data_IF_078366681655
#
_entry.id   IF_078366681655
#
_cell.length_a   1.000
_cell.length_b   1.000
_cell.length_c   1.000
_cell.angle_alpha   90.00
_cell.angle_beta   90.00
_cell.angle_gamma   90.00
#
_symmetry.space_group_name_H-M   'P 1'
#
loop_
_entity.id
_entity.type
_entity.pdbx_description
1 polymer ?
#
# COMPACT_ATOMS: atom_id res chain seq x y z
N UNK A 1 23.20 -14.01 37.14
CA UNK A 1 22.76 -15.10 36.37
C UNK A 1 21.20 -14.28 36.39
N UNK A 2 20.11 -14.25 37.04
CA UNK A 2 18.92 -14.08 36.23
C UNK A 2 18.73 -13.00 35.32
N UNK A 3 19.45 -11.95 35.79
CA UNK A 3 19.67 -10.58 35.05
C UNK A 3 19.73 -10.61 33.68
N UNK A 4 20.40 -11.53 33.11
CA UNK A 4 20.73 -12.26 32.27
C UNK A 4 19.61 -12.46 31.41
N UNK A 5 18.86 -13.33 31.99
CA UNK A 5 17.55 -14.32 31.22
C UNK A 5 16.30 -12.67 31.21
N UNK A 6 16.18 -12.28 31.91
CA UNK A 6 15.52 -10.85 31.90
C UNK A 6 15.83 -10.04 30.83
N UNK A 7 17.20 -9.72 30.52
CA UNK A 7 17.54 -8.72 29.17
C UNK A 7 16.83 -9.67 27.97
N UNK A 8 17.17 -11.09 28.40
CA UNK A 8 16.56 -11.71 26.89
C UNK A 8 15.78 -11.78 26.81
N UNK A 9 14.96 -12.31 27.84
CA UNK A 9 13.36 -12.22 26.95
C UNK A 9 12.83 -10.93 26.70
N UNK A 10 13.62 -9.34 27.30
CA UNK A 10 13.11 -8.03 27.37
C UNK A 10 13.44 -7.53 25.27
N UNK A 11 14.79 -8.26 24.97
CA UNK A 11 14.95 -8.09 23.55
C UNK A 11 14.22 -9.12 22.43
N UNK A 12 13.26 -10.22 22.99
CA UNK A 12 12.47 -10.97 22.26
C UNK A 12 11.16 -10.14 22.10
N UNK A 13 10.68 -9.55 23.44
CA UNK A 13 9.66 -8.85 23.10
C UNK A 13 9.68 -7.55 22.20
N UNK A 14 11.02 -6.96 22.26
CA UNK A 14 11.15 -5.88 21.41
C UNK A 14 11.10 -6.29 19.88
N UNK A 15 11.61 -7.19 19.83
CA UNK A 15 11.53 -7.95 18.19
C UNK A 15 10.42 -8.11 18.12
N UNK A 16 9.45 -9.07 18.96
CA UNK A 16 7.77 -9.27 18.15
C UNK A 16 7.22 -8.07 18.41
N UNK A 17 7.48 -7.00 18.88
CA UNK A 17 6.00 -5.64 18.94
C UNK A 17 6.77 -5.05 17.61
N UNK A 18 7.97 -4.85 16.99
CA UNK A 18 8.83 -4.15 15.71
C UNK A 18 7.94 -4.86 14.64
N UNK A 19 7.45 -5.99 14.67
CA UNK A 19 7.08 -6.62 13.15
C UNK A 19 5.17 -6.21 13.28
N UNK A 20 4.88 -5.81 14.43
CA UNK A 20 3.20 -5.22 13.68
C UNK A 20 3.06 -4.17 13.55
N UNK A 21 4.14 -3.42 13.44
CA UNK A 21 3.95 -2.10 12.86
C UNK A 21 5.06 -1.66 11.53
N UNK A 22 5.19 -2.63 10.57
CA UNK A 22 5.39 -2.66 9.36
C UNK A 22 5.22 -2.12 8.48
N UNK A 23 4.05 -1.89 8.45
CA UNK A 23 3.21 -1.48 7.52
C UNK A 23 2.33 -0.30 7.14
N UNK A 24 2.42 0.37 7.90
CA UNK A 24 1.92 1.78 8.10
C UNK A 24 2.12 2.83 7.18
N UNK A 25 1.26 3.96 6.47
CA UNK A 25 1.47 4.79 5.67
C UNK A 25 0.93 5.90 6.14
N UNK A 26 1.79 6.94 5.90
CA UNK A 26 1.74 8.11 6.03
C UNK A 26 1.61 8.91 4.68
N UNK A 27 0.94 9.60 4.44
CA UNK A 27 0.86 10.13 2.88
C UNK A 27 0.08 11.96 3.20
N UNK A 28 0.86 12.66 2.45
CA UNK A 28 0.17 14.10 2.64
C UNK A 28 0.52 14.57 0.81
N UNK A 29 -0.11 14.11 0.38
CA UNK A 29 0.11 14.51 -1.06
C UNK A 29 -1.46 15.53 -1.75
N UNK A 30 -0.80 16.60 -2.25
CA UNK A 30 -2.09 17.42 -3.25
C UNK A 30 -1.32 17.78 -4.39
N UNK A 31 -2.61 17.31 -5.12
CA UNK A 31 -2.09 17.69 -7.00
C UNK A 31 -0.48 16.92 -6.93
N UNK A 32 -0.44 15.78 -7.04
CA UNK A 32 0.81 15.06 -7.41
C UNK A 32 0.76 14.15 -8.19
N UNK A 33 1.22 13.85 -8.89
CA UNK A 33 1.09 12.81 -9.99
C UNK A 33 1.29 11.81 -9.14
N UNK A 34 0.20 10.60 -9.91
CA UNK A 34 0.00 9.54 -9.31
C UNK A 34 1.07 8.44 -9.35
N UNK A 35 2.12 8.22 -10.25
CA UNK A 35 3.27 7.37 -10.48
C UNK A 35 3.50 7.90 -9.07
N UNK A 36 4.23 9.24 -8.42
CA UNK A 36 5.06 9.45 -7.32
C UNK A 36 3.63 9.41 -5.72
N UNK A 37 3.06 8.69 -5.97
CA UNK A 37 2.24 8.88 -5.02
C UNK A 37 2.14 7.24 -4.56
N UNK A 38 2.39 6.56 -5.90
CA UNK A 38 2.26 4.91 -5.93
C UNK A 38 4.06 4.54 -4.96
N UNK A 39 4.55 5.37 -5.66
CA UNK A 39 6.46 5.17 -5.66
C UNK A 39 6.42 5.27 -3.74
N UNK A 40 5.82 6.46 -3.13
CA UNK A 40 5.68 6.72 -1.68
C UNK A 40 5.10 5.08 -1.00
N UNK A 41 3.85 4.75 -2.01
CA UNK A 41 3.42 3.62 -1.14
C UNK A 41 3.74 2.76 -0.81
N UNK A 42 4.71 2.13 -2.08
CA UNK A 42 5.73 1.24 -2.46
C UNK A 42 6.27 1.25 -1.42
N UNK A 43 7.33 2.24 -1.25
CA UNK A 43 8.38 2.53 -0.42
C UNK A 43 8.13 2.38 1.08
N UNK A 44 6.50 2.90 1.42
CA UNK A 44 6.07 2.43 3.08
C UNK A 44 5.84 1.39 3.22
N UNK A 45 5.00 0.74 2.42
CA UNK A 45 4.41 -1.24 2.27
C UNK A 45 5.28 -2.00 2.16
N UNK A 46 6.02 -1.55 1.35
CA UNK A 46 7.15 -3.11 0.60
C UNK A 46 6.27 -3.64 -0.34
N UNK A 47 5.07 -3.15 -0.90
CA UNK A 47 4.09 -3.33 -1.99
C UNK A 47 4.80 -3.24 -3.91
N UNK A 48 4.46 -3.56 -4.51
CA UNK A 48 4.74 -3.24 -5.83
C UNK A 48 3.52 -3.09 -6.69
N UNK A 49 3.92 -2.12 -7.63
CA UNK A 49 2.13 -1.81 -8.13
C UNK A 49 2.73 -1.97 -9.46
N UNK A 50 1.63 -2.24 -10.19
CA UNK A 50 0.99 -2.88 -11.52
C UNK A 50 0.18 -2.14 -12.15
N UNK A 51 0.23 -1.67 -12.99
CA UNK A 51 -0.99 -0.91 -14.09
C UNK A 51 -0.75 -1.27 -15.23
N UNK A 52 -1.45 -0.86 -16.27
CA UNK A 52 -1.57 -0.41 -17.65
C UNK A 52 -2.11 0.71 -18.43
N UNK A 53 -1.35 1.43 -19.29
CA UNK A 53 -1.74 2.56 -19.61
C UNK A 53 -2.70 2.17 -21.05
N UNK A 54 -3.57 2.52 -21.42
CA UNK A 54 -4.24 3.84 -21.11
C UNK A 54 -5.07 3.63 -19.66
N UNK A 55 -5.70 2.65 -19.11
CA UNK A 55 -6.41 2.49 -17.87
C UNK A 55 -6.12 3.06 -16.87
N UNK A 56 -4.74 3.29 -16.56
CA UNK A 56 -3.99 4.12 -15.04
C UNK A 56 -2.79 4.84 -16.14
N UNK A 57 -3.53 6.84 -15.86
CA UNK A 57 -2.51 7.34 -16.78
C UNK A 57 -1.76 7.82 -14.91
N UNK A 58 -0.06 7.44 -15.63
CA UNK A 58 0.84 7.91 -13.99
C UNK A 58 0.90 9.22 -13.89
N UNK A 59 0.44 10.23 -15.09
CA UNK A 59 1.01 11.21 -14.83
C UNK A 59 -0.72 12.29 -14.22
N UNK A 60 -1.60 11.69 -13.99
CA UNK A 60 -2.53 12.27 -14.15
C UNK A 60 -2.45 12.69 -12.22
N UNK A 61 -2.62 13.74 -11.90
CA UNK A 61 -2.81 14.64 -10.72
C UNK A 61 -4.04 13.90 -9.46
N UNK A 62 -3.10 13.36 -8.34
CA UNK A 62 -4.42 12.85 -7.54
C UNK A 62 -4.06 13.49 -5.97
N UNK A 63 -4.78 13.46 -5.05
CA UNK A 63 -4.82 13.94 -4.03
C UNK A 63 -4.63 12.72 -2.70
N UNK A 64 -4.10 12.74 -1.71
CA UNK A 64 -4.22 11.67 -0.67
C UNK A 64 -3.23 12.30 0.48
N UNK A 65 -4.14 12.11 1.37
CA UNK A 65 -4.10 12.64 2.96
C UNK A 65 -4.11 11.38 3.70
N UNK A 66 -3.40 10.83 3.86
CA UNK A 66 -3.63 9.76 5.15
C UNK A 66 -2.69 9.67 5.68
N UNK A 67 -2.67 9.28 7.32
CA UNK A 67 -1.90 9.07 8.45
C UNK A 67 -1.81 7.70 8.77
N UNK A 68 -0.83 6.87 8.80
CA UNK A 68 -0.76 6.10 9.51
C UNK A 68 -1.76 4.81 9.61
N UNK A 69 -2.19 5.04 8.12
CA UNK A 69 -2.81 3.30 7.58
C UNK A 69 -2.46 2.28 7.22
N UNK A 70 -3.45 1.20 6.79
CA UNK A 70 -2.65 0.25 6.26
C UNK A 70 -2.67 0.60 4.57
N UNK A 71 -2.35 -1.00 4.05
CA UNK A 71 -2.27 0.06 2.42
C UNK A 71 -3.54 -0.07 1.56
N UNK A 72 -4.76 -1.08 2.40
CA UNK A 72 -6.12 -1.23 1.66
C UNK A 72 -6.39 0.05 2.16
N UNK A 73 -6.71 0.41 3.07
CA UNK A 73 -7.21 1.97 3.87
C UNK A 73 -6.65 2.85 2.73
N UNK A 74 -5.10 3.21 2.60
CA UNK A 74 -4.83 4.18 1.84
C UNK A 74 -5.34 4.07 0.11
N UNK A 75 -5.17 2.87 -0.41
CA UNK A 75 -5.57 2.79 -1.72
C UNK A 75 -7.07 2.86 -1.68
N UNK A 76 -7.74 2.68 -0.80
CA UNK A 76 -9.75 3.10 -0.67
C UNK A 76 -9.73 4.74 -0.76
N UNK A 77 -9.22 5.14 -0.05
CA UNK A 77 -9.13 6.10 -0.22
C UNK A 77 -8.19 7.05 -1.53
N UNK A 78 -7.14 7.02 -2.25
CA UNK A 78 -6.25 7.54 -3.09
C UNK A 78 -7.76 7.07 -4.44
N UNK A 79 -8.25 6.14 -4.49
CA UNK A 79 -9.15 5.63 -5.50
C UNK A 79 -10.16 5.96 -5.79
N UNK A 80 -10.63 7.01 -4.54
CA UNK A 80 -12.09 6.92 -3.93
C UNK A 80 -12.70 8.23 -5.24
N UNK A 81 -13.70 7.23 -6.06
CA UNK A 81 -13.96 8.65 -6.84
C UNK A 81 -14.26 8.63 -8.33
N UNK A 82 -12.29 7.42 -8.10
CA UNK A 82 -12.05 6.98 -9.55
C UNK A 82 -12.49 6.31 -10.23
N UNK A 83 -12.64 5.67 -12.05
CA UNK A 83 -12.92 4.87 -12.60
C UNK A 83 -11.85 3.80 -12.49
N UNK A 84 -11.12 3.81 -11.18
CA UNK A 84 -10.11 2.59 -10.92
C UNK A 84 -10.37 1.82 -9.75
N UNK A 85 -9.90 0.48 -9.66
CA UNK A 85 -9.84 -0.20 -8.90
C UNK A 85 -8.97 -0.82 -8.59
N UNK A 86 -8.82 -1.68 -7.43
CA UNK A 86 -7.14 -2.45 -7.12
C UNK A 86 -7.54 -4.17 -6.61
N UNK A 87 -6.12 -4.90 -7.02
CA UNK A 87 -6.42 -6.23 -6.59
C UNK A 87 -5.45 -6.69 -5.79
N UNK A 88 -4.95 -6.85 -4.87
CA UNK A 88 -3.72 -7.02 -3.79
C UNK A 88 -3.50 -8.75 -3.97
N UNK A 89 -2.44 -8.93 -4.31
CA UNK A 89 -2.22 -10.34 -4.48
C UNK A 89 -0.37 -10.69 -3.97
N UNK A 90 -0.35 -11.16 -3.24
CA UNK A 90 1.01 -11.73 -2.30
C UNK A 90 2.20 -10.22 -2.56
N UNK A 91 1.49 -9.28 -1.81
CA UNK A 91 2.48 -8.24 -1.73
C UNK A 91 2.55 -7.09 -3.33
N UNK A 92 1.45 -7.93 -4.46
CA UNK A 92 1.62 -6.84 -5.49
C UNK A 92 0.36 -6.35 -5.49
N UNK A 93 0.37 -5.46 -6.24
CA UNK A 93 -1.25 -4.31 -6.25
C UNK A 93 -1.27 -3.97 -7.60
N UNK A 94 -2.51 -4.78 -8.58
CA UNK A 94 -2.75 -4.35 -9.59
C UNK A 94 -3.79 -3.41 -9.93
N UNK A 95 -3.61 -2.32 -10.68
CA UNK A 95 -4.89 -0.97 -10.28
C UNK A 95 -4.90 -1.63 -12.31
N UNK A 96 -6.50 -1.86 -11.85
CA UNK A 96 -7.28 -1.94 -13.35
C UNK A 96 -8.59 -1.20 -13.00
N UNK A 97 -9.13 -0.88 -14.71
CA UNK A 97 -10.39 -0.05 -14.26
C UNK A 97 -11.41 -0.37 -14.08
N UNK A 98 -12.11 -0.06 -13.51
CA UNK A 98 -13.59 -0.66 -12.87
C UNK A 98 -14.37 -1.38 -13.97
N UNK A 99 -14.95 -2.44 -13.72
CA UNK A 99 -15.93 -3.01 -14.74
C UNK A 99 -14.80 -3.84 -15.48
N UNK A 100 -13.44 -3.46 -15.50
CA UNK A 100 -12.45 -4.79 -16.19
C UNK A 100 -11.68 -5.84 -15.29
N UNK A 101 -11.77 -5.70 -14.06
CA UNK A 101 -10.99 -6.17 -12.73
C UNK A 101 -12.01 -7.34 -12.73
N UNK A 102 -13.05 -7.80 -13.61
CA UNK A 102 -13.45 -9.15 -13.62
C UNK A 102 -12.90 -9.79 -14.95
N UNK A 103 -13.19 -9.47 -15.74
CA UNK A 103 -12.56 -9.71 -17.01
C UNK A 103 -11.24 -10.57 -16.88
N UNK A 104 -10.22 -10.33 -16.62
CA UNK A 104 -8.92 -11.31 -16.58
C UNK A 104 -9.17 -12.28 -16.05
N UNK A 105 -9.74 -12.51 -15.13
CA UNK A 105 -10.48 -13.53 -14.02
C UNK A 105 -11.18 -14.59 -15.27
N UNK A 106 -11.69 -14.31 -15.86
CA UNK A 106 -12.42 -15.25 -16.50
C UNK A 106 -12.04 -15.69 -17.79
N UNK A 107 -11.11 -14.79 -18.35
CA UNK A 107 -10.43 -15.17 -19.55
C UNK A 107 -9.89 -16.52 -19.03
N UNK A 108 -9.84 -16.60 -18.65
CA UNK A 108 -9.11 -18.08 -18.70
C UNK A 108 -9.45 -18.80 -19.05
#
# INVERSE_FOLDING_TARGET
MSLKKTTLILVLLCSLCFSAFAQRITIKADQVRLEQILDDISRQSGSSFYYSQPTVNPDELYSLNVDKVDLKTALDKLLAGKPITYDINDGKVYLVAKGEAAQPKTVK
#
